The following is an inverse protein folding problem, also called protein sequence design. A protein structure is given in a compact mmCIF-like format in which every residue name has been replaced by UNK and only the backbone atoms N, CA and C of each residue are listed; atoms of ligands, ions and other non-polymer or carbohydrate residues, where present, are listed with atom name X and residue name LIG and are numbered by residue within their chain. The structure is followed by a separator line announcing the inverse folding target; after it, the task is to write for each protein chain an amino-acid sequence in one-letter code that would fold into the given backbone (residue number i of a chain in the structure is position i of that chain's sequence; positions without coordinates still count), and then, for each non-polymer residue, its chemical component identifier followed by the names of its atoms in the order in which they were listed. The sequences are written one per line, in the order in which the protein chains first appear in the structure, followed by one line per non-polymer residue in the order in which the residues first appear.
data_IF_426819371916
#
_entry.id   IF_426819371916
#
_cell.length_a   1.000
_cell.length_b   1.000
_cell.length_c   1.000
_cell.angle_alpha   90.00
_cell.angle_beta   90.00
_cell.angle_gamma   90.00
#
_symmetry.space_group_name_H-M   'P 1'
#
loop_
_entity.id
_entity.type
_entity.pdbx_description
1 polymer ?
#
# COMPACT_ATOMS: atom_id res chain seq x y z
N UNK A 1 -24.79 -20.14 72.21
CA UNK A 1 -24.29 -21.10 71.47
C UNK A 1 -24.49 -22.42 71.40
N UNK A 2 -24.28 -23.36 70.31
CA UNK A 2 -24.52 -24.92 70.46
C UNK A 2 -23.61 -25.52 71.45
N UNK A 3 -24.01 -26.64 72.22
CA UNK A 3 -23.54 -27.53 73.16
C UNK A 3 -22.07 -27.42 72.59
N UNK A 4 -21.80 -28.21 71.38
CA UNK A 4 -20.15 -28.28 70.54
C UNK A 4 -19.50 -27.07 71.06
N UNK A 5 -19.85 -25.94 70.76
CA UNK A 5 -18.70 -24.46 70.72
C UNK A 5 -18.73 -24.30 72.24
N UNK A 6 -19.69 -24.90 73.50
CA UNK A 6 -20.25 -24.28 74.59
C UNK A 6 -18.65 -25.07 75.39
N UNK A 7 -18.63 -26.34 74.85
CA UNK A 7 -17.96 -27.92 75.56
C UNK A 7 -15.89 -27.18 75.08
N UNK A 8 -15.97 -27.00 73.63
CA UNK A 8 -14.92 -26.64 73.32
C UNK A 8 -14.39 -25.50 74.16
N UNK A 9 -15.16 -24.43 74.46
CA UNK A 9 -14.51 -23.44 75.42
C UNK A 9 -14.33 -23.71 76.44
N UNK A 10 -15.03 -24.58 77.09
CA UNK A 10 -15.32 -24.65 78.35
C UNK A 10 -13.58 -26.12 78.95
N UNK A 11 -13.37 -26.66 77.89
CA UNK A 11 -11.82 -27.55 77.27
C UNK A 11 -10.65 -26.36 77.56
N UNK A 12 -10.63 -24.90 77.31
CA UNK A 12 -9.74 -24.15 76.87
C UNK A 12 -9.87 -23.25 78.32
N UNK A 13 -10.53 -23.36 78.64
CA UNK A 13 -10.64 -22.59 80.10
C UNK A 13 -10.61 -23.50 81.62
N UNK A 14 -10.12 -23.67 82.32
CA UNK A 14 -10.06 -24.77 83.54
C UNK A 14 -10.69 -24.31 84.67
N UNK A 15 -11.32 -24.44 84.92
CA UNK A 15 -12.38 -24.62 86.47
C UNK A 15 -13.77 -23.34 85.54
N UNK A 16 -14.35 -24.00 84.33
CA UNK A 16 -15.59 -23.47 83.73
C UNK A 16 -16.57 -24.41 84.16
N UNK A 17 -17.92 -24.06 83.85
CA UNK A 17 -18.65 -24.68 84.03
C UNK A 17 -19.92 -24.15 82.42
N UNK A 18 -19.93 -25.75 81.92
CA UNK A 18 -21.42 -25.08 80.73
C UNK A 18 -22.38 -25.40 80.86
N UNK A 19 -23.62 -24.18 80.99
CA UNK A 19 -24.89 -24.51 81.51
C UNK A 19 -25.83 -23.78 80.62
N UNK A 20 -27.27 -23.76 80.74
CA UNK A 20 -27.72 -23.48 79.72
C UNK A 20 -29.03 -22.10 80.30
N UNK A 21 -28.99 -20.85 79.19
CA UNK A 21 -29.58 -19.39 79.75
C UNK A 21 -31.05 -20.09 79.65
N UNK A 22 -31.92 -19.05 79.92
CA UNK A 22 -33.16 -18.67 80.15
C UNK A 22 -34.06 -19.48 78.66
N UNK A 23 -33.14 -19.12 77.73
CA UNK A 23 -33.76 -19.66 76.14
C UNK A 23 -33.55 -20.70 75.76
N UNK A 24 -33.00 -21.60 76.50
CA UNK A 24 -32.21 -22.83 75.98
C UNK A 24 -31.02 -22.92 75.21
N UNK A 25 -30.46 -21.78 74.99
CA UNK A 25 -29.25 -22.08 74.80
C UNK A 25 -28.43 -22.19 75.50
N UNK A 26 -26.97 -22.54 75.29
CA UNK A 26 -25.99 -23.06 76.03
C UNK A 26 -24.14 -21.82 76.11
N UNK A 27 -24.25 -21.80 77.77
CA UNK A 27 -23.17 -20.39 78.00
C UNK A 27 -22.29 -21.23 78.57
N UNK A 28 -20.73 -20.82 78.82
CA UNK A 28 -19.90 -21.41 79.72
C UNK A 28 -19.67 -20.13 80.58
N UNK A 29 -19.65 -20.33 81.84
CA UNK A 29 -19.35 -19.88 83.04
C UNK A 29 -17.89 -20.09 83.56
N UNK A 30 -17.09 -19.26 84.55
CA UNK A 30 -15.88 -18.90 85.48
C UNK A 30 -16.92 -19.68 86.40
N UNK A 31 -15.78 -20.48 87.16
CA UNK A 31 -16.20 -20.48 88.90
C UNK A 31 -16.81 -19.76 89.70
N UNK A 32 -16.15 -18.05 89.08
CA UNK A 32 -16.69 -16.73 89.81
C UNK A 32 -18.41 -16.50 89.76
N UNK A 33 -18.82 -17.11 88.39
CA UNK A 33 -20.63 -16.98 87.99
C UNK A 33 -19.84 -16.17 86.61
N UNK A 34 -19.08 -15.12 85.83
CA UNK A 34 -18.77 -14.51 84.93
C UNK A 34 -18.36 -15.36 83.65
N UNK A 35 -19.23 -14.94 82.76
CA UNK A 35 -19.75 -15.21 81.69
C UNK A 35 -18.08 -15.77 81.09
N UNK A 36 -17.55 -16.50 80.10
CA UNK A 36 -16.58 -16.74 79.44
C UNK A 36 -17.19 -16.43 77.72
N UNK A 37 -16.46 -14.87 77.57
CA UNK A 37 -16.50 -15.00 75.87
C UNK A 37 -15.97 -15.79 75.17
N UNK A 38 -16.18 -16.35 74.08
CA UNK A 38 -15.90 -17.49 73.05
C UNK A 38 -15.48 -16.47 72.16
N UNK A 39 -13.70 -16.51 72.18
CA UNK A 39 -13.23 -15.63 70.84
C UNK A 39 -13.84 -15.68 69.42
N UNK A 40 -14.43 -14.95 69.12
CA UNK A 40 -15.17 -14.68 67.91
C UNK A 40 -14.85 -15.14 66.61
N UNK A 41 -15.12 -16.40 66.40
CA UNK A 41 -14.99 -16.97 65.04
C UNK A 41 -15.10 -16.03 63.74
N UNK A 42 -16.04 -14.95 63.71
CA UNK A 42 -16.51 -14.23 63.08
C UNK A 42 -15.53 -12.64 62.79
N UNK A 43 -14.69 -13.18 63.66
CA UNK A 43 -13.91 -11.99 62.97
C UNK A 43 -12.99 -12.32 62.03
N UNK A 44 -11.93 -13.71 61.98
CA UNK A 44 -10.99 -14.24 60.85
C UNK A 44 -12.27 -14.60 59.64
N UNK A 45 -13.57 -15.06 59.68
CA UNK A 45 -14.17 -14.91 58.20
C UNK A 45 -14.52 -13.48 57.63
N UNK A 46 -14.96 -12.59 58.43
CA UNK A 46 -15.27 -11.07 57.75
C UNK A 46 -13.50 -10.49 57.32
N UNK A 47 -12.89 -10.95 57.95
CA UNK A 47 -11.18 -10.39 57.43
C UNK A 47 -11.11 -10.74 56.14
N UNK A 48 -11.15 -12.57 55.85
CA UNK A 48 -10.48 -13.41 54.99
C UNK A 48 -11.88 -12.98 53.60
N UNK A 49 -13.27 -12.80 53.67
CA UNK A 49 -13.88 -11.93 52.72
C UNK A 49 -13.78 -10.76 52.63
N UNK A 50 -13.38 -9.90 53.00
CA UNK A 50 -12.64 -8.37 53.08
C UNK A 50 -11.20 -8.44 51.78
N UNK A 51 -10.33 -9.32 52.23
CA UNK A 51 -9.17 -9.70 51.14
C UNK A 51 -10.09 -10.35 49.93
N UNK A 52 -10.69 -10.97 49.70
CA UNK A 52 -11.45 -11.82 48.60
C UNK A 52 -12.01 -10.69 47.52
N UNK A 53 -13.10 -9.43 48.52
CA UNK A 53 -13.15 -8.66 47.66
C UNK A 53 -12.52 -7.52 47.44
N UNK A 54 -11.74 -7.72 48.27
CA UNK A 54 -10.47 -6.11 47.38
C UNK A 54 -9.37 -7.34 47.00
N UNK A 55 -9.33 -8.48 46.57
CA UNK A 55 -8.87 -9.07 45.30
C UNK A 55 -10.02 -9.08 44.06
N UNK A 56 -11.36 -9.32 44.27
CA UNK A 56 -12.37 -9.00 43.35
C UNK A 56 -12.57 -7.73 42.14
N UNK A 57 -11.95 -6.43 43.23
CA UNK A 57 -12.00 -5.02 42.77
C UNK A 57 -10.82 -5.07 41.86
N UNK A 58 -9.62 -5.30 42.73
CA UNK A 58 -8.42 -5.02 41.82
C UNK A 58 -8.47 -5.99 40.40
N UNK A 59 -8.74 -7.28 40.70
CA UNK A 59 -9.29 -7.89 39.09
C UNK A 59 -10.07 -7.15 38.26
N UNK A 60 -11.65 -6.54 38.79
CA UNK A 60 -11.93 -5.74 38.14
C UNK A 60 -11.26 -4.67 37.65
N UNK A 61 -11.01 -4.13 38.34
CA UNK A 61 -10.35 -2.64 37.70
C UNK A 61 -8.92 -3.15 37.12
N UNK A 62 -8.50 -4.13 36.98
CA UNK A 62 -7.44 -4.54 35.62
C UNK A 62 -7.81 -5.08 34.43
N UNK A 63 -9.29 -5.72 34.66
CA UNK A 63 -10.18 -6.08 33.33
C UNK A 63 -10.60 -4.64 32.34
N UNK A 64 -11.45 -3.81 33.52
CA UNK A 64 -11.68 -2.57 32.60
C UNK A 64 -10.15 -1.57 32.13
N UNK A 65 -9.24 -1.74 33.17
CA UNK A 65 -8.28 -0.97 32.11
C UNK A 65 -7.81 -1.71 30.81
N UNK A 66 -7.60 -2.72 30.57
CA UNK A 66 -7.33 -3.70 29.53
C UNK A 66 -8.01 -3.80 29.05
N UNK A 67 -10.14 -3.65 29.27
CA UNK A 67 -10.63 -3.29 28.55
C UNK A 67 -10.75 -1.72 27.60
N UNK A 68 -10.47 -0.76 28.37
CA UNK A 68 -10.43 0.30 27.91
C UNK A 68 -9.04 0.30 26.45
N UNK A 69 -7.78 -0.11 27.24
CA UNK A 69 -6.62 0.24 26.38
C UNK A 69 -7.01 -0.33 25.31
N UNK A 70 -7.98 -1.63 25.09
CA UNK A 70 -8.15 -2.57 23.75
C UNK A 70 -8.77 -1.21 22.90
N UNK A 71 -10.29 -0.80 23.45
CA UNK A 71 -10.72 0.20 22.80
C UNK A 71 -10.17 1.21 22.25
N UNK A 72 -9.28 1.47 22.96
CA UNK A 72 -8.68 2.85 22.47
C UNK A 72 -7.83 2.62 21.10
N UNK A 73 -7.49 1.33 20.80
CA UNK A 73 -6.30 0.43 19.78
C UNK A 73 -7.26 0.42 18.93
N UNK A 74 -8.29 0.07 18.90
CA UNK A 74 -9.31 -0.55 17.56
C UNK A 74 -9.77 0.95 17.43
N UNK A 75 -9.92 1.77 18.07
CA UNK A 75 -10.49 3.48 17.79
C UNK A 75 -9.25 3.72 16.92
N UNK A 76 -8.06 3.77 17.49
CA UNK A 76 -7.13 4.45 16.58
C UNK A 76 -6.30 3.49 15.40
N UNK A 77 -7.10 2.13 15.25
CA UNK A 77 -6.67 1.16 14.03
C UNK A 77 -7.97 2.34 12.84
N UNK A 78 -9.40 1.86 13.57
CA UNK A 78 -10.30 2.66 12.77
C UNK A 78 -9.73 3.78 12.17
N UNK A 79 -9.37 4.91 12.81
CA UNK A 79 -9.65 6.49 12.24
C UNK A 79 -8.32 5.79 11.27
N UNK A 80 -6.99 5.24 11.35
CA UNK A 80 -6.03 5.31 10.33
C UNK A 80 -6.69 4.61 9.41
N UNK A 81 -7.96 3.34 9.41
CA UNK A 81 -8.19 2.93 8.26
C UNK A 81 -9.23 3.83 7.46
N UNK A 82 -9.92 4.56 8.04
CA UNK A 82 -10.90 5.82 7.55
C UNK A 82 -9.97 6.68 6.87
N UNK A 83 -8.45 7.17 7.15
CA UNK A 83 -7.88 7.96 6.47
C UNK A 83 -6.97 7.24 5.36
N UNK A 84 -6.40 5.81 5.44
CA UNK A 84 -6.33 5.01 4.28
C UNK A 84 -7.19 5.20 3.00
N UNK A 85 -8.41 5.08 3.37
CA UNK A 85 -9.76 4.60 2.52
C UNK A 85 -9.59 6.34 1.36
N UNK A 86 -9.78 7.23 2.25
CA UNK A 86 -10.10 8.63 2.10
C UNK A 86 -8.68 8.90 1.22
N UNK A 87 -7.49 8.67 1.07
CA UNK A 87 -6.11 8.87 0.65
C UNK A 87 -6.58 7.79 -1.09
N UNK A 88 -6.82 6.42 -0.74
CA UNK A 88 -7.47 6.09 -1.82
C UNK A 88 -8.36 6.39 -2.59
N UNK A 89 -9.26 6.82 -2.26
CA UNK A 89 -10.32 7.98 -2.82
C UNK A 89 -9.69 8.75 -3.73
N UNK A 90 -9.22 9.97 -3.10
CA UNK A 90 -8.23 10.93 -3.88
C UNK A 90 -7.74 10.28 -4.97
N UNK A 91 -6.51 9.47 -4.15
CA UNK A 91 -5.66 9.10 -6.39
C UNK A 91 -6.73 8.17 -6.92
N UNK A 92 -7.75 7.38 -6.63
CA UNK A 92 -8.40 7.02 -7.69
C UNK A 92 -9.05 8.17 -8.76
N UNK A 93 -9.83 9.18 -7.83
CA UNK A 93 -10.10 10.32 -8.32
C UNK A 93 -8.93 11.07 -9.13
N UNK A 94 -7.78 10.90 -9.34
CA UNK A 94 -6.66 11.36 -9.90
C UNK A 94 -6.39 10.95 -11.19
N UNK A 95 -6.34 9.35 -11.00
CA UNK A 95 -5.93 8.19 -11.96
C UNK A 95 -6.95 8.46 -12.78
N UNK A 96 -8.77 8.46 -12.28
CA UNK A 96 -9.30 8.44 -13.16
C UNK A 96 -9.46 9.72 -14.07
N UNK A 97 -9.00 10.90 -13.41
CA UNK A 97 -8.87 12.16 -14.15
C UNK A 97 -7.76 12.36 -15.41
N UNK A 98 -6.55 11.64 -15.19
CA UNK A 98 -5.49 11.06 -15.69
C UNK A 98 -6.04 10.32 -17.23
N UNK A 99 -6.90 9.43 -16.92
CA UNK A 99 -6.80 8.43 -17.41
C UNK A 99 -8.12 8.79 -18.61
N UNK A 100 -9.10 10.02 -17.96
CA UNK A 100 -9.89 10.21 -19.31
C UNK A 100 -9.05 11.48 -20.32
N UNK A 101 -8.28 12.44 -19.30
CA UNK A 101 -7.65 12.92 -20.48
C UNK A 101 -6.27 12.43 -21.16
N UNK A 102 -5.72 11.42 -20.84
CA UNK A 102 -4.74 10.22 -22.07
C UNK A 102 -6.03 9.71 -23.21
N UNK A 103 -7.12 9.07 -22.76
CA UNK A 103 -7.96 9.04 -23.86
C UNK A 103 -8.33 10.22 -24.53
N UNK A 104 -8.29 11.33 -24.25
CA UNK A 104 -8.87 11.84 -24.89
C UNK A 104 -7.62 13.09 -26.05
N UNK A 105 -6.62 12.72 -25.31
CA UNK A 105 -5.27 13.19 -25.90
C UNK A 105 -5.21 11.71 -27.20
N UNK A 106 -5.12 11.04 -27.15
CA UNK A 106 -4.86 9.75 -27.84
C UNK A 106 -6.12 10.24 -29.12
N UNK A 107 -7.06 10.31 -29.09
CA UNK A 107 -8.39 10.52 -29.97
C UNK A 107 -7.68 11.92 -30.79
N UNK A 108 -7.15 12.84 -30.12
CA UNK A 108 -6.30 13.69 -30.89
C UNK A 108 -5.62 13.58 -31.42
N UNK A 109 -4.34 12.76 -31.29
CA UNK A 109 -3.71 12.07 -32.26
C UNK A 109 -4.13 10.92 -33.53
N UNK A 110 -4.81 10.38 -33.20
CA UNK A 110 -5.66 9.63 -33.92
C UNK A 110 -6.37 10.41 -34.98
N UNK A 111 -6.79 11.67 -34.83
CA UNK A 111 -7.15 12.65 -35.90
C UNK A 111 -6.30 13.25 -36.34
N UNK A 112 -5.06 13.42 -35.63
CA UNK A 112 -3.76 14.14 -36.50
C UNK A 112 -3.76 13.10 -37.55
N UNK A 113 -2.99 11.92 -36.96
CA UNK A 113 -2.96 10.97 -37.96
C UNK A 113 -3.35 10.92 -39.02
N UNK A 114 -4.57 10.48 -38.68
CA UNK A 114 -5.90 10.48 -39.66
C UNK A 114 -5.54 11.23 -40.92
N UNK A 115 -5.49 12.43 -40.64
CA UNK A 115 -4.91 13.85 -41.60
C UNK A 115 -3.90 13.39 -42.53
N UNK A 116 -3.08 12.92 -42.12
CA UNK A 116 -1.74 12.91 -42.73
C UNK A 116 -1.40 11.69 -43.54
N UNK A 117 -1.97 10.63 -43.00
CA UNK A 117 -1.51 9.38 -43.57
C UNK A 117 -1.62 8.73 -44.55
N UNK A 118 -1.95 9.48 -45.54
CA UNK A 118 -2.57 9.22 -46.98
C UNK A 118 -2.24 10.06 -48.23
N UNK A 119 -2.95 11.13 -48.21
CA UNK A 119 -2.92 12.44 -49.27
C UNK A 119 -1.74 13.21 -48.82
N UNK A 120 -0.83 13.46 -47.78
CA UNK A 120 0.42 13.93 -47.84
C UNK A 120 1.51 12.65 -47.62
N UNK A 121 1.43 11.69 -47.51
CA UNK A 121 2.32 10.75 -48.36
C UNK A 121 2.22 10.35 -49.95
N UNK A 122 1.14 10.19 -50.34
CA UNK A 122 1.16 10.53 -51.75
C UNK A 122 1.67 11.73 -52.48
N UNK A 123 1.42 13.06 -51.85
CA UNK A 123 1.86 14.14 -52.26
C UNK A 123 3.38 14.23 -51.99
N UNK A 124 4.24 13.73 -50.76
CA UNK A 124 5.70 13.24 -50.31
C UNK A 124 5.95 12.62 -51.76
N UNK A 125 5.40 11.27 -51.92
CA UNK A 125 6.23 10.69 -52.72
C UNK A 125 6.16 11.13 -54.40
N UNK A 126 5.27 11.74 -54.92
CA UNK A 126 4.80 12.49 -56.07
C UNK A 126 6.00 13.24 -55.91
N UNK A 127 6.32 14.64 -55.25
CA UNK A 127 7.35 15.19 -55.16
C UNK A 127 8.97 14.72 -55.15
N UNK A 128 9.20 13.44 -54.84
CA UNK A 128 10.25 12.77 -54.52
C UNK A 128 10.80 12.21 -55.99
N UNK A 129 9.49 11.38 -56.63
CA UNK A 129 9.72 11.00 -57.88
C UNK A 129 9.85 12.18 -59.12
N UNK A 130 9.48 13.42 -58.80
CA UNK A 130 9.02 14.30 -59.94
C UNK A 130 10.56 14.86 -59.46
N UNK A 131 11.28 15.19 -58.00
CA UNK A 131 12.77 16.13 -58.07
C UNK A 131 13.80 14.67 -58.78
N UNK A 132 13.46 13.44 -59.19
CA UNK A 132 14.20 11.89 -59.11
C UNK A 132 14.40 12.04 -60.75
N UNK A 133 13.25 12.61 -61.70
CA UNK A 133 13.18 12.61 -62.67
C UNK A 133 14.02 13.82 -62.90
N UNK A 134 13.50 14.83 -62.79
CA UNK A 134 14.42 16.41 -63.00
C UNK A 134 15.81 16.15 -62.66
N UNK A 135 16.29 15.76 -61.65
CA UNK A 135 17.78 15.68 -61.48
C UNK A 135 17.79 14.50 -62.28
N UNK A 136 17.70 13.43 -62.69
CA UNK A 136 17.90 12.50 -64.19
C UNK A 136 17.96 13.35 -65.12
N UNK A 137 16.95 14.29 -65.64
CA UNK A 137 17.25 15.34 -67.26
C UNK A 137 18.00 16.23 -67.02
N UNK A 138 18.44 16.59 -65.01
CA UNK A 138 19.36 17.31 -65.62
C UNK A 138 21.02 17.40 -65.78
N UNK A 139 21.04 15.69 -64.94
CA UNK A 139 22.68 15.15 -65.57
C UNK A 139 22.48 14.56 -66.65
N UNK A 140 21.61 14.31 -67.63
CA UNK A 140 22.06 13.92 -68.97
C UNK A 140 21.45 14.92 -70.13
N UNK A 141 21.36 16.27 -69.56
CA UNK A 141 21.75 17.03 -70.38
C UNK A 141 23.51 17.86 -69.77
N UNK A 142 23.64 17.55 -68.84
CA UNK A 142 25.30 17.92 -68.62
C UNK A 142 25.89 17.59 -69.91
N UNK A 143 27.12 18.31 -69.95
CA UNK A 143 27.82 18.37 -70.89
C UNK A 143 29.22 18.57 -70.54
N UNK A 144 30.09 17.42 -70.77
CA UNK A 144 31.30 17.22 -69.90
C UNK A 144 32.40 16.89 -71.20
N UNK A 145 33.45 17.38 -71.06
CA UNK A 145 34.46 17.40 -72.20
C UNK A 145 35.50 16.36 -71.27
N UNK A 146 35.60 14.71 -72.40
CA UNK A 146 36.26 14.31 -71.53
C UNK A 146 37.56 13.75 -72.57
N UNK A 147 38.46 13.75 -72.11
CA UNK A 147 40.11 13.32 -73.07
C UNK A 147 39.49 11.68 -73.25
N UNK A 148 39.52 11.29 -74.26
CA UNK A 148 39.83 10.12 -74.87
C UNK A 148 41.67 9.24 -74.81
N UNK A 149 41.50 8.16 -74.40
CA UNK A 149 42.11 7.54 -74.36
C UNK A 149 43.43 7.48 -75.56
N UNK A 150 42.58 7.33 -76.49
CA UNK A 150 43.41 7.82 -78.03
C UNK A 150 44.39 9.09 -78.48
N UNK A 151 44.21 9.65 -77.44
CA UNK A 151 45.06 10.88 -78.03
C UNK A 151 44.89 11.16 -79.30
N UNK A 152 44.03 11.36 -79.81
CA UNK A 152 44.06 11.59 -81.52
C UNK A 152 44.83 11.17 -82.27
N UNK A 153 45.64 9.56 -82.04
CA UNK A 153 46.78 8.80 -82.68
C UNK A 153 46.19 7.97 -83.28
N UNK A 154 44.59 7.43 -83.26
CA UNK A 154 43.68 6.92 -84.05
C UNK A 154 42.74 7.40 -84.64
N UNK A 155 42.98 7.43 -85.68
CA UNK A 155 42.09 8.24 -86.99
C UNK A 155 40.53 8.17 -86.78
N UNK A 156 40.77 6.48 -86.92
CA UNK A 156 38.81 6.02 -86.29
C UNK A 156 38.39 5.50 -85.17
N UNK A 157 39.12 6.33 -84.27
CA UNK A 157 38.76 5.90 -82.85
C UNK A 157 37.10 5.78 -82.34
N UNK A 158 36.69 5.20 -81.93
CA UNK A 158 35.04 4.84 -82.04
C UNK A 158 34.70 5.79 -80.90
N UNK A 159 35.42 6.24 -79.83
CA UNK A 159 35.20 7.32 -79.21
C UNK A 159 35.40 8.49 -79.20
N UNK A 160 36.58 8.66 -80.36
CA UNK A 160 36.98 10.65 -80.67
C UNK A 160 37.06 10.89 -81.92
N UNK A 161 36.99 9.92 -82.88
CA UNK A 161 37.15 10.00 -84.15
C UNK A 161 38.30 10.54 -84.74
N UNK A 162 38.82 10.52 -83.92
CA UNK A 162 40.38 10.82 -83.89
C UNK A 162 40.71 12.24 -83.46
N UNK A 163 40.11 13.02 -82.75
CA UNK A 163 39.64 14.73 -81.97
C UNK A 163 40.68 14.13 -81.16
N UNK A 164 41.09 13.32 -80.21
CA UNK A 164 41.31 12.95 -78.89
C UNK A 164 40.94 13.61 -77.26
N UNK A 165 39.25 13.75 -77.76
CA UNK A 165 38.31 13.74 -76.62
C UNK A 165 37.01 13.67 -77.37
N UNK A 166 35.97 13.75 -76.50
CA UNK A 166 34.56 13.99 -76.91
C UNK A 166 33.56 14.20 -76.01
N UNK A 167 31.98 14.55 -75.96
CA UNK A 167 31.44 15.11 -75.17
C UNK A 167 31.52 14.15 -74.30
N UNK A 168 30.75 14.18 -73.20
CA UNK A 168 29.20 12.62 -72.68
C UNK A 168 28.95 13.98 -71.73
N UNK A 169 27.26 13.03 -71.08
CA UNK A 169 26.74 13.47 -70.35
C UNK A 169 27.18 13.47 -68.92
N UNK A 170 26.30 13.71 -67.88
CA UNK A 170 26.41 13.88 -66.60
C UNK A 170 26.37 12.18 -65.91
N UNK A 171 26.37 11.03 -66.64
CA UNK A 171 26.03 9.98 -66.45
C UNK A 171 27.78 9.39 -67.36
N UNK A 172 28.65 10.10 -67.74
CA UNK A 172 29.41 9.73 -68.76
C UNK A 172 29.39 9.04 -70.04
N UNK A 173 27.68 9.06 -70.73
CA UNK A 173 27.86 8.49 -71.58
C UNK A 173 28.08 9.67 -72.74
N UNK A 174 28.78 9.06 -73.80
CA UNK A 174 28.98 9.85 -75.21
C UNK A 174 27.59 10.34 -75.96
N UNK A 175 27.58 11.49 -76.49
CA UNK A 175 26.46 12.35 -76.98
C UNK A 175 27.24 12.81 -78.26
#
# INVERSE_FOLDING_TARGET
MDYRDAIEIARKVPGTLVTRDEYGGFIVRRADGSLVEGHEPASDEITLLRQENERYQNNYDELFAQLNQTKQNYLTKLTGLEETIDQLKSSLNTLQAEHSSAINNLKELEKKLAKVSNDEWERIKIADEQARLENAKARKAERHIQQCACLGEVENCARCNGRGSYTADGYGNPI
#
